data_IF_827236296553
#
_entry.id   IF_827236296553
#
_cell.length_a   1.000
_cell.length_b   1.000
_cell.length_c   1.000
_cell.angle_alpha   90.00
_cell.angle_beta   90.00
_cell.angle_gamma   90.00
#
_symmetry.space_group_name_H-M   'P 1'
#
loop_
_entity.id
_entity.type
_entity.pdbx_description
1 polymer ?
#
# COMPACT_ATOMS: atom_id res chain seq x y z
N UNK A 1 -27.80 -9.53 20.28
CA UNK A 1 -26.69 -9.92 19.61
C UNK A 1 -25.39 -9.21 19.43
N UNK A 2 -24.79 -10.34 19.59
CA UNK A 2 -23.06 -9.77 18.95
C UNK A 2 -22.77 -9.17 17.98
N UNK A 3 -22.12 -8.25 17.56
CA UNK A 3 -21.48 -8.02 16.25
C UNK A 3 -20.44 -8.85 16.13
N UNK A 4 -20.52 -9.65 14.31
CA UNK A 4 -19.55 -10.23 14.40
C UNK A 4 -18.63 -9.58 13.06
N UNK A 5 -17.36 -9.21 12.92
CA UNK A 5 -16.80 -8.32 12.23
C UNK A 5 -15.75 -9.66 11.42
N UNK A 6 -15.73 -9.92 10.95
CA UNK A 6 -14.64 -11.25 10.39
C UNK A 6 -13.64 -11.09 9.67
N UNK A 7 -13.18 -9.91 8.80
CA UNK A 7 -12.07 -9.44 8.19
C UNK A 7 -12.16 -7.78 7.47
N UNK A 8 -10.47 -7.25 7.38
CA UNK A 8 -10.80 -6.23 7.03
C UNK A 8 -11.58 -5.91 5.20
N UNK A 9 -12.34 -5.08 5.03
CA UNK A 9 -12.74 -5.24 3.68
C UNK A 9 -12.24 -4.79 2.65
N UNK A 10 -12.27 -3.41 3.03
CA UNK A 10 -11.30 -2.66 2.31
C UNK A 10 -10.47 -1.60 2.96
N UNK A 11 -9.33 -0.88 2.46
CA UNK A 11 -9.31 0.63 3.21
C UNK A 11 -9.42 1.36 1.55
N UNK A 12 -10.06 2.84 2.28
CA UNK A 12 -9.89 3.89 1.22
C UNK A 12 -9.36 5.33 1.19
N UNK A 13 -8.89 5.73 0.18
CA UNK A 13 -7.79 6.68 0.51
C UNK A 13 -8.50 7.85 -0.83
N UNK A 14 -8.40 9.21 0.11
CA UNK A 14 -8.59 10.54 -0.46
C UNK A 14 -7.84 10.82 -1.47
N UNK A 15 -7.49 11.25 -2.97
CA UNK A 15 -7.08 11.56 -4.07
C UNK A 15 -7.07 12.67 -4.21
N UNK A 16 -6.11 13.44 -5.23
CA UNK A 16 -6.48 14.92 -5.39
C UNK A 16 -6.33 14.53 -7.14
N UNK A 17 -5.90 13.42 -7.78
CA UNK A 17 -5.59 13.02 -9.16
C UNK A 17 -6.16 11.63 -9.05
N UNK A 18 -7.22 11.51 -9.59
CA UNK A 18 -7.46 10.18 -10.32
C UNK A 18 -6.70 9.42 -11.35
N UNK A 19 -6.40 9.87 -12.00
CA UNK A 19 -4.93 9.63 -12.93
C UNK A 19 -3.89 9.15 -12.92
N UNK A 20 -3.24 10.12 -11.77
CA UNK A 20 -2.15 9.76 -10.91
C UNK A 20 -1.91 9.14 -10.31
N UNK A 21 -3.18 8.66 -9.85
CA UNK A 21 -3.35 7.56 -8.47
C UNK A 21 -3.31 6.35 -9.37
N UNK A 22 -4.30 5.83 -10.27
CA UNK A 22 -4.61 4.89 -11.11
C UNK A 22 -3.20 4.33 -11.72
N UNK A 23 -2.14 5.59 -12.19
CA UNK A 23 -1.12 5.30 -12.52
C UNK A 23 -0.43 4.33 -11.54
N UNK A 24 -0.23 4.78 -10.41
CA UNK A 24 0.61 4.68 -8.91
C UNK A 24 0.37 2.95 -8.79
N UNK A 25 -1.10 2.92 -8.65
CA UNK A 25 -1.27 1.13 -8.04
C UNK A 25 -1.84 0.13 -9.44
N UNK A 26 -2.01 1.25 -10.34
CA UNK A 26 -1.98 -0.16 -11.40
C UNK A 26 -0.44 -0.32 -11.76
N UNK A 27 0.32 0.63 -12.62
CA UNK A 27 1.52 0.48 -13.10
C UNK A 27 2.51 0.80 -12.46
N UNK A 28 3.22 1.49 -11.28
CA UNK A 28 3.99 1.08 -10.24
C UNK A 28 3.70 -0.07 -9.09
N UNK A 29 2.31 -0.46 -8.42
CA UNK A 29 2.11 -1.70 -7.45
C UNK A 29 2.07 -2.61 -8.51
N UNK A 30 1.33 -2.67 -9.45
CA UNK A 30 1.07 -3.74 -10.15
C UNK A 30 -0.57 -4.53 -10.14
N UNK A 31 -1.54 -3.40 -9.46
CA UNK A 31 -2.55 -4.02 -9.03
C UNK A 31 -3.38 -4.19 -9.93
N UNK A 32 -4.56 -5.14 -9.47
CA UNK A 32 -5.56 -5.30 -10.63
C UNK A 32 -6.96 -4.31 -10.49
N UNK A 33 -6.84 -3.13 -11.74
CA UNK A 33 -8.25 -2.71 -11.02
C UNK A 33 -9.37 -3.04 -11.57
N UNK A 34 -10.53 -2.60 -10.43
CA UNK A 34 -11.66 -3.50 -11.29
C UNK A 34 -12.53 -2.58 -11.46
N UNK A 35 -13.55 -2.78 -12.25
CA UNK A 35 -14.86 -1.92 -12.50
C UNK A 35 -15.67 -1.36 -11.20
N UNK A 36 -15.76 -0.40 -11.18
CA UNK A 36 -16.36 0.39 -10.02
C UNK A 36 -18.19 1.21 -10.66
N UNK A 37 -18.82 0.93 -9.50
CA UNK A 37 -20.07 1.27 -9.65
C UNK A 37 -20.42 2.91 -10.19
N UNK A 38 -21.12 3.63 -10.72
CA UNK A 38 -21.63 4.87 -11.07
C UNK A 38 -21.61 5.37 -9.70
N UNK A 39 -20.96 5.82 -9.39
CA UNK A 39 -21.33 7.14 -8.14
C UNK A 39 -20.82 8.19 -8.37
N UNK A 40 -21.90 9.53 -7.46
CA UNK A 40 -21.81 10.93 -8.17
C UNK A 40 -20.24 11.61 -7.98
N UNK A 41 -18.97 10.65 -7.57
CA UNK A 41 -17.80 10.59 -6.82
C UNK A 41 -16.79 10.16 -8.15
N UNK A 42 -15.79 11.05 -8.72
CA UNK A 42 -14.65 10.02 -9.48
C UNK A 42 -13.86 9.13 -8.48
N UNK A 43 -12.97 8.06 -8.86
CA UNK A 43 -11.98 7.48 -8.38
C UNK A 43 -12.01 5.92 -9.36
N UNK A 44 -11.21 5.23 -8.56
CA UNK A 44 -10.92 3.79 -8.93
C UNK A 44 -10.93 2.73 -7.56
N UNK A 45 -11.44 1.60 -7.97
CA UNK A 45 -11.13 0.61 -7.07
C UNK A 45 -10.11 -0.69 -7.60
N UNK A 46 -9.56 -1.07 -6.73
CA UNK A 46 -8.15 -2.05 -6.96
C UNK A 46 -8.29 -3.31 -6.36
N UNK A 47 -7.79 -4.46 -6.79
CA UNK A 47 -8.20 -6.45 -5.64
C UNK A 47 -7.04 -6.54 -5.32
N UNK A 48 -7.07 -7.16 -4.24
CA UNK A 48 -5.88 -8.32 -4.09
C UNK A 48 -6.07 -9.39 -4.57
N UNK A 49 -5.04 -10.27 -4.41
CA UNK A 49 -5.32 -11.97 -4.53
C UNK A 49 -6.27 -12.56 -3.57
N UNK A 50 -6.68 -11.79 -2.73
CA UNK A 50 -8.05 -12.88 -1.27
C UNK A 50 -8.81 -11.67 -1.49
N UNK A 51 -9.24 -10.81 -2.46
CA UNK A 51 -10.36 -10.37 -2.50
C UNK A 51 -10.55 -8.94 -1.88
N UNK A 52 -9.74 -8.96 -0.77
CA UNK A 52 -9.70 -6.96 -0.51
C UNK A 52 -9.36 -6.22 -1.40
N UNK A 53 -9.77 -4.95 -1.24
CA UNK A 53 -9.90 -3.98 -1.95
C UNK A 53 -8.96 -2.66 -1.54
N UNK A 54 -8.52 -1.88 -2.28
CA UNK A 54 -8.14 -0.22 -2.24
C UNK A 54 -9.36 0.45 -3.34
N UNK A 55 -9.80 1.07 -2.25
CA UNK A 55 -10.68 2.14 -3.13
C UNK A 55 -9.93 3.50 -2.83
N UNK A 56 -10.14 4.20 -4.36
CA UNK A 56 -9.34 5.97 -4.47
C UNK A 56 -10.86 6.48 -4.84
N UNK A 57 -10.94 7.94 -3.83
CA UNK A 57 -12.09 8.56 -4.01
C UNK A 57 -11.45 9.47 -4.34
N UNK A 58 -12.01 10.51 -4.96
CA UNK A 58 -11.44 11.80 -5.73
C UNK A 58 -12.18 12.99 -4.99
N UNK A 59 -11.49 13.94 -4.90
CA UNK A 59 -11.69 15.70 -4.59
C UNK A 59 -11.11 15.53 -2.98
N UNK A 60 -9.93 15.19 -3.13
CA UNK A 60 -8.86 15.78 -1.59
C UNK A 60 -8.40 17.03 -2.31
N UNK A 61 -8.49 17.86 -1.23
CA UNK A 61 -7.92 19.28 -1.54
C UNK A 61 -6.97 19.31 0.05
N UNK A 62 -6.56 18.68 0.83
CA UNK A 62 -5.97 18.91 2.09
C UNK A 62 -4.72 18.10 1.95
N UNK A 63 -3.74 18.03 2.52
CA UNK A 63 -2.82 17.29 2.53
C UNK A 63 -3.11 15.94 3.31
N UNK A 64 -2.15 14.70 2.74
CA UNK A 64 -2.19 13.34 3.63
C UNK A 64 -2.50 13.76 5.16
N UNK A 65 -3.10 13.08 6.04
CA UNK A 65 -2.65 12.46 7.34
C UNK A 65 -2.43 11.56 7.48
N UNK A 66 -1.00 11.47 7.28
CA UNK A 66 -0.34 9.83 6.90
C UNK A 66 1.10 10.10 6.99
N UNK A 67 1.60 8.86 7.61
CA UNK A 67 3.03 9.09 8.21
C UNK A 67 3.71 7.77 8.18
N UNK A 68 4.87 7.24 8.35
CA UNK A 68 5.67 5.85 8.03
C UNK A 68 5.34 5.20 9.84
N UNK A 69 4.59 6.03 11.08
CA UNK A 69 4.75 6.24 12.57
C UNK A 69 3.05 6.06 12.74
N UNK A 70 2.09 6.86 11.93
CA UNK A 70 1.19 7.27 11.82
C UNK A 70 -0.33 6.58 11.09
N UNK A 71 -1.06 7.32 10.40
CA UNK A 71 -2.12 6.84 9.52
C UNK A 71 -1.54 5.89 8.15
N UNK A 72 -1.15 4.75 8.10
CA UNK A 72 -0.29 4.11 6.86
C UNK A 72 -1.46 2.44 6.71
N UNK A 73 -1.27 1.70 5.83
CA UNK A 73 -1.95 0.01 5.43
C UNK A 73 -0.57 0.04 5.04
N UNK A 74 -0.70 -1.70 5.26
CA UNK A 74 0.70 -2.72 5.07
C UNK A 74 0.11 -3.46 3.33
N UNK A 75 0.83 -3.75 3.31
CA UNK A 75 0.64 -4.71 1.84
C UNK A 75 1.79 -6.41 1.65
N UNK A 76 1.49 -7.28 1.96
CA UNK A 76 2.11 -8.61 2.00
C UNK A 76 2.67 -8.62 0.86
N UNK A 77 4.22 -8.81 0.22
CA UNK A 77 4.76 -9.47 -0.48
C UNK A 77 5.67 -11.07 -0.42
N UNK A 78 5.40 -11.35 -1.03
CA UNK A 78 5.64 -12.81 -1.26
C UNK A 78 7.18 -12.75 -1.43
N UNK A 79 7.88 -11.57 -1.68
CA UNK A 79 9.54 -11.45 -2.63
C UNK A 79 9.97 -10.47 -1.70
N UNK A 80 10.10 -10.26 -1.08
CA UNK A 80 10.59 -8.62 -0.36
C UNK A 80 12.06 -8.17 -1.03
N UNK A 81 12.71 -8.91 -1.91
CA UNK A 81 13.69 -8.43 -2.72
C UNK A 81 13.24 -7.89 -3.87
N UNK A 82 12.83 -8.76 -4.62
CA UNK A 82 11.99 -8.26 -5.81
C UNK A 82 11.32 -6.87 -5.57
N UNK A 83 10.46 -7.36 -4.69
CA UNK A 83 9.53 -5.54 -4.68
C UNK A 83 10.07 -4.68 -4.39
N UNK A 84 11.23 -4.57 -3.70
CA UNK A 84 12.31 -3.37 -3.40
C UNK A 84 12.91 -3.57 -4.98
N UNK A 85 13.29 -4.24 -5.61
CA UNK A 85 14.13 -3.86 -6.83
C UNK A 85 13.09 -3.31 -7.71
N UNK A 86 11.56 -4.34 -7.70
CA UNK A 86 10.37 -3.09 -8.51
C UNK A 86 9.90 -2.10 -8.23
N UNK A 87 10.36 -1.39 -6.40
CA UNK A 87 9.83 -0.17 -6.59
C UNK A 87 11.08 0.82 -7.18
N UNK A 88 12.13 0.49 -6.93
CA UNK A 88 13.59 1.00 -7.56
C UNK A 88 13.68 1.68 -8.81
N UNK A 89 13.17 0.31 -9.55
CA UNK A 89 13.33 0.08 -11.52
C UNK A 89 12.02 1.09 -11.70
N UNK A 90 10.66 1.28 -10.64
CA UNK A 90 9.63 2.17 -11.18
C UNK A 90 9.68 3.68 -10.37
N UNK A 91 11.08 3.93 -10.23
CA UNK A 91 11.28 4.99 -9.47
C UNK A 91 10.08 5.64 -8.45
N UNK A 92 9.60 4.45 -7.58
CA UNK A 92 8.56 5.28 -6.65
C UNK A 92 9.24 5.61 -5.75
N UNK A 93 8.21 6.83 -5.43
CA UNK A 93 9.02 7.52 -4.05
C UNK A 93 9.03 6.50 -2.68
N UNK A 94 10.23 6.23 -1.98
CA UNK A 94 10.27 5.59 -1.11
C UNK A 94 11.24 6.12 0.20
N UNK A 95 11.32 5.23 1.22
CA UNK A 95 12.32 5.38 2.09
C UNK A 95 13.16 4.00 1.84
N UNK A 96 13.92 4.23 2.53
CA UNK A 96 15.17 2.75 2.60
C UNK A 96 14.69 1.77 3.38
N UNK A 97 14.52 0.66 2.73
CA UNK A 97 14.10 -0.86 3.16
C UNK A 97 14.62 -1.05 4.42
N UNK A 98 14.40 -1.52 5.68
CA UNK A 98 14.78 -1.63 6.65
C UNK A 98 13.86 -3.20 7.54
N UNK A 99 15.06 -4.13 8.39
CA UNK A 99 14.38 -5.04 9.22
C UNK A 99 13.51 -4.41 10.25
N UNK A 100 12.39 -5.00 11.03
CA UNK A 100 11.62 -4.77 12.08
C UNK A 100 11.96 -5.34 12.58
N UNK A 101 12.00 -5.26 14.35
CA UNK A 101 12.39 -5.89 15.56
C UNK A 101 12.06 -6.99 15.79
N UNK A 102 11.01 -7.92 15.45
CA UNK A 102 10.08 -8.59 14.99
C UNK A 102 10.74 -9.99 13.58
N UNK A 103 11.78 -8.75 13.33
CA UNK A 103 12.76 -9.77 11.77
C UNK A 103 11.95 -10.00 10.61
N UNK A 104 10.92 -8.91 10.15
CA UNK A 104 10.19 -9.01 9.15
C UNK A 104 10.91 -7.98 8.12
N UNK A 105 10.85 -7.39 6.89
CA UNK A 105 11.50 -6.69 6.49
C UNK A 105 10.45 -5.92 5.97
N UNK A 106 10.69 -4.67 5.81
CA UNK A 106 9.64 -3.40 5.34
C UNK A 106 10.49 -2.48 4.47
N UNK A 107 9.62 -1.97 3.92
CA UNK A 107 9.88 -1.00 2.65
C UNK A 107 8.58 0.19 2.73
N UNK A 108 8.78 2.08 3.02
CA UNK A 108 7.47 2.60 3.03
C UNK A 108 7.95 3.14 1.63
N UNK A 109 6.57 3.21 1.09
CA UNK A 109 6.38 4.11 0.25
C UNK A 109 5.52 5.24 0.43
N UNK A 110 5.37 6.18 -0.77
CA UNK A 110 4.53 7.33 -0.63
C UNK A 110 3.65 7.33 -2.10
N UNK A 111 2.48 7.17 -1.81
CA UNK A 111 1.70 7.53 -3.46
C UNK A 111 1.76 8.97 -3.92
N UNK A 112 1.14 9.19 -5.10
CA UNK A 112 1.02 10.97 -5.55
C UNK A 112 0.36 11.78 -4.40
N UNK A 113 -0.47 11.37 -3.42
CA UNK A 113 -0.97 12.33 -2.87
C UNK A 113 -0.33 11.88 -1.36
N UNK A 114 0.75 11.43 -1.34
CA UNK A 114 1.60 11.63 0.20
C UNK A 114 1.07 10.29 1.19
N UNK A 115 -0.03 9.64 1.03
CA UNK A 115 -0.26 8.40 1.81
C UNK A 115 0.66 6.85 1.91
N UNK A 116 1.37 6.92 2.68
CA UNK A 116 2.10 5.89 3.06
C UNK A 116 1.61 4.41 3.10
N UNK A 117 2.13 3.52 2.45
CA UNK A 117 1.68 1.94 2.06
C UNK A 117 3.78 1.48 2.83
N UNK A 118 2.98 0.66 3.41
CA UNK A 118 3.97 -0.46 3.67
C UNK A 118 3.81 -1.57 3.03
N UNK A 119 5.12 -2.25 2.07
CA UNK A 119 5.37 -3.59 1.91
C UNK A 119 6.35 -4.64 3.00
N UNK A 120 5.57 -5.53 3.33
CA UNK A 120 6.36 -6.26 4.30
C UNK A 120 6.20 -7.76 3.62
N UNK A 121 7.27 -8.42 4.03
CA UNK A 121 7.36 -9.91 4.05
C UNK A 121 6.90 -10.61 5.49
N UNK A 122 5.54 -11.31 5.80
CA UNK A 122 4.81 -11.62 6.68
C UNK A 122 5.36 -13.21 7.37
N UNK A 123 6.75 -12.89 6.84
CA UNK A 123 7.95 -14.24 7.19
C UNK A 123 7.78 -14.20 9.10
N UNK A 124 8.28 -15.31 9.32
CA UNK A 124 8.46 -15.32 11.35
C UNK A 124 9.71 -14.84 11.76
N UNK A 125 9.80 -14.30 12.58
CA UNK A 125 11.25 -13.71 12.80
C UNK A 125 12.10 -14.48 12.69
N UNK A 126 13.50 -13.46 11.99
CA UNK A 126 14.64 -14.21 11.94
C UNK A 126 15.68 -13.00 12.25
N UNK A 127 16.19 -13.75 13.25
CA UNK A 127 17.43 -13.24 13.68
C UNK A 127 18.49 -12.30 12.57
N UNK A 128 18.97 -13.30 11.91
CA UNK A 128 19.83 -13.06 10.84
C UNK A 128 19.55 -12.18 9.77
N UNK A 129 18.08 -11.35 9.57
CA UNK A 129 17.69 -10.26 8.67
C UNK A 129 17.86 -9.02 9.30
N UNK A 130 17.94 -9.49 10.67
CA UNK A 130 18.66 -7.89 11.50
C UNK A 130 19.41 -7.25 11.35
N UNK A 131 20.80 -7.56 10.79
CA UNK A 131 21.87 -7.07 10.35
C UNK A 131 22.11 -6.70 8.55
N UNK A 132 21.01 -6.92 7.36
CA UNK A 132 20.89 -7.15 6.45
C UNK A 132 20.77 -5.44 5.59
N UNK A 133 20.41 -4.88 6.12
CA UNK A 133 20.21 -2.99 5.84
C UNK A 133 21.52 -2.52 6.77
N UNK A 134 22.31 -1.99 6.38
CA UNK A 134 23.33 -0.98 6.89
C UNK A 134 22.61 0.47 7.46
#
# INVERSE_FOLDING_TARGET
MTLKITELNHVALHISDVEASIAFYRDGLGLKQLPRPEFDFEGAWFELPDGRQIHLIAGRSDPANSHNRGTHFALHVEDFDAAVEHVKAKGLRHHPPKPRPDGALQIFLMDPDDHYIELCDNRPADPARRTRFP
#
